data_IF_671464628344
#
_entry.id   IF_671464628344
#
_cell.length_a   1.000
_cell.length_b   1.000
_cell.length_c   1.000
_cell.angle_alpha   90.00
_cell.angle_beta   90.00
_cell.angle_gamma   90.00
#
_symmetry.space_group_name_H-M   'P 1'
#
loop_
_entity.id
_entity.type
_entity.pdbx_description
1 polymer ?
#
# COMPACT_ATOMS: atom_id res chain seq x y z
N UNK A 1 9.98 -1.34 33.84
CA UNK A 1 9.83 -1.48 33.16
C UNK A 1 9.62 -1.28 32.70
N UNK A 2 9.53 -1.27 32.64
CA UNK A 2 8.84 -1.43 31.83
C UNK A 2 9.13 -1.92 31.57
N UNK A 3 8.62 -1.59 31.17
CA UNK A 3 8.53 -1.97 30.66
C UNK A 3 8.27 -1.97 29.87
N UNK A 4 7.88 -1.97 30.14
CA UNK A 4 7.77 -1.70 29.28
C UNK A 4 6.88 -1.87 28.51
N UNK A 5 7.08 -1.55 28.44
CA UNK A 5 5.97 -1.45 28.45
C UNK A 5 5.47 -1.05 27.89
N UNK A 6 5.28 -0.54 27.89
CA UNK A 6 4.54 -0.92 27.29
C UNK A 6 4.63 -0.12 26.54
N UNK A 7 4.55 0.67 26.52
CA UNK A 7 4.02 0.81 25.05
C UNK A 7 3.80 -0.14 24.54
N UNK A 8 3.53 -0.28 24.21
CA UNK A 8 3.05 -1.08 23.80
C UNK A 8 2.51 -0.82 23.38
N UNK A 9 1.52 -0.78 23.57
CA UNK A 9 0.50 -1.11 22.94
C UNK A 9 0.23 0.11 21.91
N UNK A 10 0.74 1.22 21.91
CA UNK A 10 0.90 1.73 20.91
C UNK A 10 1.05 1.15 20.05
N UNK A 11 1.89 0.75 20.19
CA UNK A 11 2.35 -0.21 19.64
C UNK A 11 1.63 -0.66 19.04
N UNK A 12 0.52 -1.13 18.92
CA UNK A 12 -0.54 -1.59 18.96
C UNK A 12 -0.93 -1.68 17.12
N UNK A 13 -0.11 -0.96 16.55
CA UNK A 13 -0.05 -0.67 15.11
C UNK A 13 0.20 -1.84 14.48
N UNK A 14 -0.41 -2.33 13.52
CA UNK A 14 -0.21 -3.31 12.70
C UNK A 14 0.04 -3.04 11.51
N UNK A 15 0.54 -4.49 10.65
CA UNK A 15 1.27 -4.10 9.43
C UNK A 15 0.51 -4.97 8.22
N UNK A 16 0.23 -4.71 7.31
CA UNK A 16 -0.94 -4.53 5.84
C UNK A 16 0.24 -4.46 4.92
N UNK A 17 0.07 -5.54 3.95
CA UNK A 17 0.42 -5.73 2.79
C UNK A 17 -1.06 -5.54 1.76
N UNK A 18 -0.67 -4.48 0.87
CA UNK A 18 -1.35 -3.79 0.23
C UNK A 18 -1.05 -4.49 -1.32
N UNK A 19 -1.70 -5.02 -2.13
CA UNK A 19 -1.75 -5.87 -3.32
C UNK A 19 -2.51 -4.94 -4.32
N UNK A 20 -1.52 -3.96 -5.44
CA UNK A 20 -2.64 -3.63 -6.49
C UNK A 20 -2.33 -4.32 -7.67
N UNK A 21 -3.53 -5.10 -8.19
CA UNK A 21 -3.69 -5.44 -9.15
C UNK A 21 -4.21 -4.84 -10.72
N UNK A 22 -3.00 -4.80 -11.76
CA UNK A 22 -3.89 -3.90 -13.08
C UNK A 22 -4.97 -4.76 -13.52
N UNK A 23 -5.37 -3.80 -14.53
CA UNK A 23 -6.73 -4.54 -15.26
C UNK A 23 -5.73 -5.44 -16.36
N UNK A 24 -4.54 -5.03 -16.57
CA UNK A 24 -3.84 -6.36 -17.72
C UNK A 24 -2.68 -6.54 -16.96
N UNK A 25 -2.11 -7.82 -17.76
CA UNK A 25 -0.62 -8.35 -17.17
C UNK A 25 0.59 -7.17 -18.12
N UNK A 26 0.15 -6.55 -18.81
CA UNK A 26 0.83 -5.16 -20.10
C UNK A 26 1.07 -4.41 -19.43
N UNK A 27 0.17 -3.66 -18.53
CA UNK A 27 -0.26 -2.47 -18.32
C UNK A 27 0.81 -2.01 -17.92
N UNK A 28 1.68 -1.75 -17.65
CA UNK A 28 3.30 -1.52 -16.92
C UNK A 28 4.05 -0.73 -18.14
N UNK A 29 3.73 -1.37 -18.98
CA UNK A 29 3.84 -0.94 -20.71
C UNK A 29 3.27 -0.67 -21.73
N UNK A 30 2.25 -0.64 -21.69
CA UNK A 30 1.07 0.04 -22.63
C UNK A 30 -0.23 0.67 -21.97
N UNK A 31 0.70 1.58 -21.00
CA UNK A 31 -0.71 2.43 -20.05
C UNK A 31 -0.47 3.66 -20.97
N UNK A 32 -2.43 4.19 -21.36
CA UNK A 32 -2.86 4.79 -21.79
C UNK A 32 -2.46 6.21 -20.80
N UNK A 33 -2.47 7.69 -21.77
CA UNK A 33 -2.07 9.08 -20.99
C UNK A 33 -3.00 9.41 -19.70
N UNK A 34 -4.49 8.72 -20.17
CA UNK A 34 -5.39 8.84 -19.05
C UNK A 34 -4.67 8.37 -17.46
N UNK A 35 -4.68 7.01 -18.44
CA UNK A 35 -4.09 5.41 -16.81
C UNK A 35 -2.71 6.59 -16.19
N UNK A 36 -2.08 6.69 -17.04
CA UNK A 36 -0.26 7.44 -16.24
C UNK A 36 -0.89 8.83 -15.22
N UNK A 37 -1.85 9.49 -16.07
CA UNK A 37 -2.27 10.61 -15.26
C UNK A 37 -2.89 9.56 -13.94
N UNK A 38 -3.24 8.93 -13.95
CA UNK A 38 -4.01 8.00 -12.89
C UNK A 38 -2.75 7.53 -11.77
N UNK A 39 -2.00 6.73 -12.54
CA UNK A 39 -0.84 6.15 -11.75
C UNK A 39 0.26 7.05 -10.88
N UNK A 40 0.17 8.49 -11.89
CA UNK A 40 1.15 9.64 -10.71
C UNK A 40 -0.01 9.86 -10.02
N UNK A 41 -1.15 10.12 -9.57
CA UNK A 41 -1.61 10.36 -8.76
C UNK A 41 -1.65 9.48 -7.35
N UNK A 42 -1.81 8.33 -7.66
CA UNK A 42 -1.44 6.82 -6.87
C UNK A 42 -0.08 6.84 -6.25
N UNK A 43 0.96 6.76 -7.21
CA UNK A 43 2.33 7.18 -6.36
C UNK A 43 2.67 8.50 -5.85
N UNK A 44 1.78 9.61 -5.38
CA UNK A 44 1.56 11.14 -4.97
C UNK A 44 0.97 10.63 -3.91
N UNK A 45 -0.06 9.68 -3.83
CA UNK A 45 -1.12 9.17 -2.30
C UNK A 45 -0.11 8.31 -1.64
N UNK A 46 0.58 7.36 -1.98
CA UNK A 46 1.22 6.78 -1.39
C UNK A 46 2.93 7.27 -0.36
N UNK A 47 3.50 8.27 -1.67
CA UNK A 47 4.67 8.93 -0.84
C UNK A 47 3.97 10.26 0.33
N UNK A 48 2.80 11.00 -0.08
CA UNK A 48 2.09 11.39 1.58
C UNK A 48 2.19 10.59 2.51
N UNK A 49 1.29 9.35 2.16
CA UNK A 49 1.47 8.34 3.41
C UNK A 49 2.91 7.86 3.64
N UNK A 50 4.08 7.59 2.76
CA UNK A 50 5.05 7.50 3.85
C UNK A 50 5.65 8.76 4.31
N UNK A 51 5.34 10.12 3.86
CA UNK A 51 5.97 11.05 4.48
C UNK A 51 5.44 11.45 5.85
N UNK A 52 4.12 10.75 6.28
CA UNK A 52 2.60 10.94 7.52
C UNK A 52 3.64 9.89 8.45
N UNK A 53 4.47 8.93 7.38
CA UNK A 53 4.78 7.83 8.85
C UNK A 53 3.77 6.66 8.35
N UNK A 54 2.85 6.15 7.36
CA UNK A 54 1.71 4.99 7.52
C UNK A 54 2.67 4.16 6.63
N UNK A 55 2.73 4.64 5.53
CA UNK A 55 3.65 3.98 4.60
C UNK A 55 4.95 3.54 4.86
N UNK A 56 5.32 2.25 4.88
CA UNK A 56 6.96 2.00 5.06
C UNK A 56 7.73 1.81 3.53
N UNK A 57 6.94 1.04 2.70
CA UNK A 57 7.48 0.99 1.64
C UNK A 57 6.42 0.71 0.42
N UNK A 58 6.35 1.16 -1.05
CA UNK A 58 5.58 1.05 -1.65
C UNK A 58 6.72 1.03 -3.34
N UNK A 59 5.88 0.04 -4.44
CA UNK A 59 6.31 0.06 -5.73
C UNK A 59 5.96 -0.85 -6.26
N UNK A 60 6.63 -0.59 -7.63
CA UNK A 60 6.23 -2.13 -8.49
C UNK A 60 7.00 -3.05 -8.48
N UNK A 61 6.01 -4.23 -8.30
CA UNK A 61 7.21 -5.34 -8.26
C UNK A 61 7.18 -5.90 -9.40
N UNK A 62 8.44 -6.35 -10.00
CA UNK A 62 9.02 -6.71 -11.49
C UNK A 62 8.53 -8.30 -11.96
N UNK A 63 7.36 -8.44 -11.60
CA UNK A 63 7.52 -9.61 -12.08
C UNK A 63 7.51 -10.06 -13.34
N UNK A 64 7.99 -11.19 -13.89
CA UNK A 64 7.98 -11.54 -15.06
C UNK A 64 6.61 -12.02 -15.96
N UNK A 65 5.72 -12.14 -15.55
CA UNK A 65 3.94 -12.20 -15.82
C UNK A 65 3.47 -11.04 -15.51
N UNK A 66 3.64 -9.99 -15.56
CA UNK A 66 3.24 -8.93 -15.20
C UNK A 66 3.41 -8.11 -14.09
N UNK A 67 3.73 -6.53 -14.57
CA UNK A 67 4.04 -6.08 -13.20
C UNK A 67 3.11 -5.67 -11.91
N UNK A 68 2.99 -5.72 -10.63
CA UNK A 68 2.04 -4.89 -9.58
C UNK A 68 2.44 -4.37 -8.77
N UNK A 69 1.68 -3.65 -8.23
CA UNK A 69 1.89 -3.12 -7.07
C UNK A 69 1.99 -3.20 -5.56
N UNK A 70 3.16 -3.36 -4.98
CA UNK A 70 3.15 -3.78 -3.71
C UNK A 70 3.39 -2.34 -2.85
N UNK A 71 2.19 -2.23 -1.65
CA UNK A 71 2.95 -0.97 -0.80
C UNK A 71 2.54 -1.58 0.83
N UNK A 72 3.54 -1.77 1.69
CA UNK A 72 3.11 -2.40 3.25
C UNK A 72 2.95 -0.81 4.17
N UNK A 73 1.52 -0.72 4.97
CA UNK A 73 1.35 0.08 5.42
C UNK A 73 0.81 -0.34 7.19
N UNK A 74 0.88 0.74 7.93
CA UNK A 74 0.93 0.50 9.41
C UNK A 74 -0.67 0.98 9.77
N UNK A 75 -1.67 0.62 10.16
CA UNK A 75 -2.67 0.97 10.51
C UNK A 75 -3.15 -0.09 11.94
N UNK A 76 -4.35 0.49 12.52
CA UNK A 76 -5.04 0.28 14.30
C UNK A 76 -5.32 -1.20 13.53
N UNK A 77 -6.05 -1.29 12.73
CA UNK A 77 -7.00 -2.71 12.65
C UNK A 77 -7.39 -3.04 11.02
N UNK A 78 -7.91 -3.83 10.23
CA UNK A 78 -8.06 -4.02 9.53
C UNK A 78 -8.86 -2.96 8.42
N UNK A 79 -9.75 -2.33 8.85
CA UNK A 79 -10.91 -1.24 8.35
C UNK A 79 -10.16 0.08 8.07
N UNK A 80 -8.95 0.34 8.92
CA UNK A 80 -8.14 1.44 8.73
C UNK A 80 -7.51 1.29 7.45
N UNK A 81 -6.96 -0.07 7.73
CA UNK A 81 -6.08 0.00 6.58
C UNK A 81 -7.13 -0.40 5.03
N UNK A 82 -7.84 -1.02 4.88
CA UNK A 82 -9.46 -0.81 3.97
C UNK A 82 -9.62 0.61 3.22
N UNK A 83 -9.40 1.39 4.47
CA UNK A 83 -10.21 2.48 4.23
C UNK A 83 -8.92 3.84 3.54
N UNK A 84 -7.49 3.65 4.09
CA UNK A 84 -6.60 3.57 3.27
C UNK A 84 -6.00 3.32 2.04
N UNK A 85 -6.38 2.21 1.86
CA UNK A 85 -6.23 1.64 0.14
C UNK A 85 -7.29 2.01 -0.37
N UNK A 86 -8.48 2.23 -0.08
CA UNK A 86 -9.66 2.78 -0.94
C UNK A 86 -9.64 4.38 -1.00
N UNK A 87 -8.94 5.25 -0.56
CA UNK A 87 -8.56 6.76 -0.82
C UNK A 87 -7.38 6.36 -1.34
N UNK A 88 -7.05 5.62 -1.94
CA UNK A 88 -6.01 5.62 -3.34
C UNK A 88 -6.52 6.11 -5.20
N UNK A 89 -5.98 6.70 -5.20
CA UNK A 89 -6.28 7.01 -6.65
C UNK A 89 -6.73 6.00 -7.63
N UNK A 90 -5.73 5.00 -7.58
CA UNK A 90 -5.95 3.94 -8.79
C UNK A 90 -6.88 2.78 -8.47
N UNK A 91 -7.38 2.95 -7.03
CA UNK A 91 -8.50 1.61 -6.34
C UNK A 91 -9.59 2.84 -6.90
N UNK A 92 -9.93 4.09 -6.20
CA UNK A 92 -10.71 4.66 -6.05
C UNK A 92 -11.56 5.09 -7.50
N UNK A 93 -10.49 5.25 -8.63
CA UNK A 93 -10.95 5.03 -9.80
C UNK A 93 -11.19 3.78 -10.52
N UNK A 94 -11.35 2.72 -10.37
CA UNK A 94 -11.26 1.28 -10.72
C UNK A 94 -10.17 1.45 -11.30
N UNK A 95 -9.37 1.88 -11.35
CA UNK A 95 -8.07 1.04 -12.74
C UNK A 95 -7.99 -0.07 -12.49
N UNK A 96 -7.40 -0.53 -10.72
CA UNK A 96 -6.48 -1.29 -9.85
C UNK A 96 -7.44 -1.89 -9.18
N UNK A 97 -7.46 -3.22 -8.63
CA UNK A 97 -7.84 -3.84 -7.60
C UNK A 97 -6.68 -3.93 -6.77
N UNK A 98 -7.43 -3.92 -5.17
CA UNK A 98 -6.88 -4.22 -4.13
C UNK A 98 -6.76 -4.98 -3.12
N UNK A 99 -6.06 -6.40 -3.07
CA UNK A 99 -5.87 -6.75 -1.78
C UNK A 99 -5.65 -6.56 -0.95
N UNK A 100 -5.93 -6.97 0.44
CA UNK A 100 -5.62 -6.41 1.65
C UNK A 100 -4.86 -8.13 2.47
N UNK A 101 -3.79 -7.85 3.05
CA UNK A 101 -3.55 -8.56 4.01
C UNK A 101 -2.87 -8.08 5.50
N UNK A 102 -2.98 -8.62 6.72
CA UNK A 102 -2.29 -8.36 7.35
C UNK A 102 -1.44 -9.33 7.71
N UNK A 103 -0.41 -8.63 7.99
CA UNK A 103 1.23 -9.30 8.01
C UNK A 103 1.86 -9.23 9.06
N UNK A 104 2.31 -10.45 9.80
CA UNK A 104 2.47 -10.71 11.51
C UNK A 104 4.61 -10.58 10.88
N UNK A 105 3.95 -9.00 10.80
CA UNK A 105 5.92 -8.41 10.21
C UNK A 105 6.82 -8.58 11.78
N UNK A 106 8.24 -9.02 11.16
CA UNK A 106 9.47 -8.63 11.54
C UNK A 106 10.14 -7.27 10.90
N UNK A 107 10.15 -6.50 11.81
CA UNK A 107 11.03 -5.33 10.91
C UNK A 107 12.23 -5.09 11.93
N UNK A 108 13.08 -4.57 10.84
CA UNK A 108 14.26 -4.63 11.70
C UNK A 108 14.53 -2.93 12.15
N UNK A 109 14.81 -3.43 13.53
CA UNK A 109 14.91 -2.23 14.86
C UNK A 109 15.85 -1.17 14.91
#
# INVERSE_FOLDING_TARGET
MGGATPSQPARAKKHFVVRLIPPRPTFAGDMTDEERAIMAAHGAYWRGLMNRGIALLFGPVLDPAGVWGLGILEAKDPDAARGLAADDPAIKSGLNRAEIHEIAAVVRG
#
